data_IF_494546918051
#
_entry.id   IF_494546918051
#
_cell.length_a   1.000
_cell.length_b   1.000
_cell.length_c   1.000
_cell.angle_alpha   90.00
_cell.angle_beta   90.00
_cell.angle_gamma   90.00
#
_symmetry.space_group_name_H-M   'P 1'
#
loop_
_entity.id
_entity.type
_entity.pdbx_description
1 polymer ?
#
# COMPACT_ATOMS: atom_id res chain seq x y z
N UNK A 1 31.62 32.64 17.10
CA UNK A 1 31.41 31.66 17.23
C UNK A 1 30.88 30.57 17.39
N UNK A 2 30.07 30.77 18.66
CA UNK A 2 29.08 29.67 19.74
C UNK A 2 27.88 30.13 18.98
N UNK A 3 27.05 31.00 19.18
CA UNK A 3 25.85 31.62 18.29
C UNK A 3 25.70 31.32 17.12
N UNK A 4 26.33 30.86 15.83
CA UNK A 4 26.37 30.39 14.82
C UNK A 4 26.41 28.68 14.97
N UNK A 5 27.43 27.95 15.52
CA UNK A 5 26.99 26.76 16.09
C UNK A 5 25.65 26.71 16.90
N UNK A 6 25.09 27.14 17.66
CA UNK A 6 23.69 26.72 18.45
C UNK A 6 22.66 27.48 16.99
N UNK A 7 22.65 28.35 16.68
CA UNK A 7 21.94 28.76 15.65
C UNK A 7 21.79 27.71 14.51
N UNK A 8 22.93 26.56 14.32
CA UNK A 8 23.00 25.56 13.56
C UNK A 8 22.02 24.42 13.47
N UNK A 9 22.31 24.07 15.05
CA UNK A 9 21.69 23.27 15.62
C UNK A 9 20.38 23.07 15.66
N UNK A 10 19.94 24.76 16.04
CA UNK A 10 18.15 24.50 16.32
C UNK A 10 17.73 24.61 15.51
N UNK A 11 18.07 25.46 14.10
CA UNK A 11 17.82 25.20 13.15
C UNK A 11 17.18 23.40 12.95
N UNK A 12 18.52 22.52 12.47
CA UNK A 12 18.31 21.22 12.28
C UNK A 12 17.26 20.54 13.43
N UNK A 13 16.76 20.96 14.77
CA UNK A 13 16.15 20.17 15.16
C UNK A 13 14.71 20.83 14.88
N UNK A 14 14.81 21.49 14.42
CA UNK A 14 13.58 22.26 14.39
C UNK A 14 13.21 21.56 13.06
N UNK A 15 14.21 21.31 11.97
CA UNK A 15 13.86 20.75 10.53
C UNK A 15 13.52 18.98 10.80
N UNK A 16 14.17 18.78 12.11
CA UNK A 16 13.92 16.82 12.60
C UNK A 16 12.31 17.02 13.17
N UNK A 17 12.14 17.76 13.81
CA UNK A 17 10.77 17.89 14.31
C UNK A 17 9.60 18.08 13.58
N UNK A 18 9.70 18.88 12.44
CA UNK A 18 8.98 19.09 11.53
C UNK A 18 8.54 17.85 10.49
N UNK A 19 9.52 16.84 10.51
CA UNK A 19 9.91 15.85 9.59
C UNK A 19 9.29 14.32 10.41
N UNK A 20 9.54 14.35 11.74
CA UNK A 20 8.62 13.81 12.75
C UNK A 20 7.41 13.85 12.45
N UNK A 21 6.93 15.05 12.58
CA UNK A 21 5.27 15.35 12.77
C UNK A 21 4.81 14.98 11.33
N UNK A 22 5.52 15.64 10.62
CA UNK A 22 5.27 14.96 8.69
C UNK A 22 4.82 13.61 8.84
N UNK A 23 5.64 12.61 9.05
CA UNK A 23 5.67 11.11 9.02
C UNK A 23 4.72 10.80 9.75
N UNK A 24 4.50 10.92 10.77
CA UNK A 24 3.19 10.41 11.76
C UNK A 24 1.71 10.59 11.39
N UNK A 25 1.66 12.26 10.36
CA UNK A 25 0.27 12.37 9.49
C UNK A 25 0.25 11.34 8.27
N UNK A 26 1.17 11.22 7.65
CA UNK A 26 1.25 9.90 6.69
C UNK A 26 0.99 8.38 7.23
N UNK A 27 1.67 8.42 8.33
CA UNK A 27 1.12 7.01 8.59
C UNK A 27 -0.26 6.65 8.76
N UNK A 28 -0.83 7.90 10.01
CA UNK A 28 -2.40 8.03 10.41
C UNK A 28 -3.08 7.89 9.18
N UNK A 29 -2.86 8.45 8.22
CA UNK A 29 -3.94 8.90 7.15
C UNK A 29 -3.59 7.43 5.67
N UNK A 30 -2.39 6.87 5.75
CA UNK A 30 -2.33 5.33 5.20
C UNK A 30 -2.70 4.27 5.96
N UNK A 31 -2.69 4.39 7.50
CA UNK A 31 -3.54 3.13 7.63
C UNK A 31 -4.64 3.27 8.12
N UNK A 32 -5.36 4.25 8.16
CA UNK A 32 -6.95 4.77 8.03
C UNK A 32 -7.61 4.10 6.37
N UNK A 33 -7.03 4.97 5.52
CA UNK A 33 -7.50 4.58 4.29
C UNK A 33 -7.66 3.18 4.01
N UNK A 34 -6.55 2.57 4.26
CA UNK A 34 -5.73 1.39 4.42
C UNK A 34 -6.74 0.54 4.74
N UNK A 35 -7.25 0.65 5.87
CA UNK A 35 -8.04 -0.21 6.53
C UNK A 35 -9.50 0.47 6.27
N UNK A 36 -9.91 1.26 5.86
CA UNK A 36 -10.90 1.48 5.27
C UNK A 36 -11.37 0.77 4.05
N UNK A 37 -10.27 1.27 3.45
CA UNK A 37 -10.51 0.09 1.72
C UNK A 37 -10.64 -1.58 2.00
N UNK A 38 -9.78 -2.29 3.06
CA UNK A 38 -10.08 -3.64 3.16
C UNK A 38 -11.41 -3.41 3.88
N UNK A 39 -11.65 -3.07 5.08
CA UNK A 39 -12.75 -3.41 5.70
C UNK A 39 -14.30 -3.13 4.91
N UNK A 40 -13.75 -2.24 3.66
CA UNK A 40 -15.10 -2.38 2.45
C UNK A 40 -15.18 -3.16 1.61
N UNK A 41 -14.01 -3.80 1.46
CA UNK A 41 -13.66 -4.92 0.75
C UNK A 41 -14.24 -6.09 1.39
N UNK A 42 -14.20 -6.12 2.48
CA UNK A 42 -14.59 -7.47 3.16
C UNK A 42 -15.93 -7.20 3.45
N UNK A 43 -16.38 -6.20 3.95
CA UNK A 43 -18.18 -6.18 3.80
C UNK A 43 -18.85 -6.20 2.46
N UNK A 44 -17.96 -5.85 1.48
CA UNK A 44 -18.82 -6.60 -0.12
C UNK A 44 -18.82 -7.81 -0.31
N UNK A 45 -18.20 -8.64 0.67
CA UNK A 45 -18.12 -10.02 0.33
C UNK A 45 -19.53 -10.65 1.02
N UNK A 46 -19.85 -9.97 2.21
CA UNK A 46 -21.06 -10.32 3.00
C UNK A 46 -22.54 -10.19 2.14
N UNK A 47 -22.15 -8.81 1.19
CA UNK A 47 -23.55 -8.75 1.06
C UNK A 47 -23.61 -8.55 -0.47
N UNK A 48 -22.75 -9.40 -1.15
CA UNK A 48 -22.48 -9.71 -2.61
C UNK A 48 -23.15 -10.97 -2.67
N UNK A 49 -23.90 -11.27 -4.05
CA UNK A 49 -23.94 -13.24 -4.41
C UNK A 49 -23.22 -13.47 -5.40
N UNK A 50 -21.88 -13.11 -5.55
CA UNK A 50 -20.80 -13.50 -5.98
C UNK A 50 -20.27 -14.75 -5.34
N UNK A 51 -19.98 -15.64 -6.21
CA UNK A 51 -18.96 -16.64 -5.73
C UNK A 51 -17.64 -16.13 -5.49
N UNK A 52 -16.99 -16.15 -4.52
CA UNK A 52 -15.86 -15.91 -4.17
C UNK A 52 -14.58 -16.73 -4.27
N UNK A 53 -14.88 -17.41 -5.40
CA UNK A 53 -13.91 -18.51 -5.57
C UNK A 53 -13.55 -18.81 -7.03
N UNK A 54 -14.82 -18.39 -7.24
CA UNK A 54 -14.13 -18.31 -9.13
C UNK A 54 -14.60 -16.51 -9.96
N UNK A 55 -15.86 -16.10 -8.98
CA UNK A 55 -15.57 -14.75 -9.79
C UNK A 55 -14.72 -13.90 -8.76
N UNK A 56 -14.36 -12.78 -10.32
CA UNK A 56 -13.04 -12.02 -9.84
C UNK A 56 -14.00 -10.87 -9.10
N UNK A 57 -12.50 -10.34 -8.53
CA UNK A 57 -13.52 -8.94 -7.26
C UNK A 57 -14.08 -7.94 -8.31
N UNK A 58 -13.41 -7.89 -9.59
CA UNK A 58 -13.81 -6.65 -10.66
C UNK A 58 -15.66 -7.35 -11.00
N UNK A 59 -16.01 -8.31 -10.86
CA UNK A 59 -17.35 -8.89 -10.69
C UNK A 59 -18.12 -7.92 -10.53
N UNK A 60 -17.67 -7.84 -9.21
CA UNK A 60 -18.41 -7.10 -8.16
C UNK A 60 -19.44 -5.83 -8.67
N UNK A 61 -18.88 -5.83 -9.72
CA UNK A 61 -19.34 -4.23 -10.35
C UNK A 61 -20.62 -4.27 -10.84
N UNK A 62 -21.14 -5.77 -10.85
CA UNK A 62 -22.89 -6.21 -11.58
C UNK A 62 -23.65 -5.99 -9.74
N UNK A 63 -22.89 -6.38 -9.17
CA UNK A 63 -23.87 -6.34 -8.10
C UNK A 63 -24.89 -5.00 -7.35
N UNK A 64 -25.34 -4.85 -6.86
CA UNK A 64 -26.21 -3.28 -6.86
C UNK A 64 -25.30 -1.75 -6.35
N UNK A 65 -25.14 -2.69 -5.08
CA UNK A 65 -24.27 -2.13 -3.90
C UNK A 65 -22.90 -2.12 -4.11
N UNK A 66 -21.94 -3.22 -4.48
CA UNK A 66 -20.97 -3.78 -5.12
C UNK A 66 -20.10 -3.04 -5.75
N UNK A 67 -20.87 -2.17 -6.54
CA UNK A 67 -20.05 -1.09 -7.42
C UNK A 67 -19.66 -0.20 -6.82
N UNK A 68 -20.34 0.62 -6.03
CA UNK A 68 -19.51 2.04 -4.98
C UNK A 68 -18.96 1.32 -4.47
N UNK A 69 -18.93 0.57 -3.71
CA UNK A 69 -18.00 -0.44 -2.44
C UNK A 69 -16.70 -1.01 -3.10
N UNK A 70 -16.99 -1.27 -4.12
CA UNK A 70 -15.52 -1.73 -4.90
C UNK A 70 -14.84 -0.55 -5.87
N UNK A 71 -15.60 0.03 -5.97
CA UNK A 71 -14.90 1.25 -6.64
C UNK A 71 -14.46 2.55 -4.99
N UNK A 72 -15.27 2.62 -3.65
CA UNK A 72 -14.58 2.82 -2.70
C UNK A 72 -13.77 2.64 -2.53
N UNK A 73 -13.78 1.31 -1.81
CA UNK A 73 -12.39 0.57 -1.55
C UNK A 73 -10.91 0.65 -2.37
N UNK A 74 -10.78 -0.07 -4.06
CA UNK A 74 -9.85 0.49 -4.45
C UNK A 74 -9.21 1.90 -4.32
N UNK A 75 -10.43 3.26 -4.27
CA UNK A 75 -9.62 4.67 -4.38
C UNK A 75 -9.08 5.00 -3.08
N UNK A 76 -9.50 3.94 -1.96
CA UNK A 76 -9.20 4.44 -0.62
C UNK A 76 -7.54 3.25 -0.31
N UNK A 77 -7.19 2.56 -1.05
CA UNK A 77 -6.00 1.75 -1.31
C UNK A 77 -4.79 2.44 -2.35
N UNK A 78 -5.61 3.14 -3.29
CA UNK A 78 -4.84 4.21 -3.94
C UNK A 78 -4.39 5.22 -3.10
N UNK A 79 -5.28 6.02 -2.19
CA UNK A 79 -5.08 7.43 -1.13
C UNK A 79 -3.65 6.67 -0.43
N UNK A 80 -3.95 5.48 0.09
CA UNK A 80 -3.20 4.97 1.00
C UNK A 80 -2.29 4.61 0.89
N UNK A 81 -2.22 4.14 -0.43
CA UNK A 81 -0.93 3.90 -1.22
C UNK A 81 0.24 5.53 -1.26
N UNK A 82 -0.71 6.34 -1.62
CA UNK A 82 0.27 7.92 -1.43
C UNK A 82 0.80 8.33 -0.32
N UNK A 83 -0.12 8.00 0.66
CA UNK A 83 -0.01 8.70 2.28
C UNK A 83 1.28 7.45 2.54
N UNK A 84 1.38 6.31 1.95
CA UNK A 84 2.45 5.20 2.52
C UNK A 84 3.94 5.55 1.75
N UNK A 85 3.97 6.92 0.74
CA UNK A 85 4.74 7.04 -0.39
C UNK A 85 5.15 8.12 0.60
N UNK A 86 4.18 9.15 0.89
CA UNK A 86 4.69 10.55 1.97
C UNK A 86 5.39 9.74 3.29
N UNK A 87 4.85 8.83 3.58
CA UNK A 87 5.36 8.25 4.90
C UNK A 87 6.95 8.07 4.87
N UNK A 88 7.35 7.00 4.11
CA UNK A 88 9.04 6.53 3.78
C UNK A 88 9.81 7.71 3.66
N UNK A 89 8.93 8.58 2.32
CA UNK A 89 9.68 9.62 2.14
C UNK A 89 10.24 10.57 3.21
N UNK A 90 9.22 10.75 4.13
CA UNK A 90 9.17 11.44 5.55
C UNK A 90 10.14 11.16 6.48
N UNK A 91 9.90 9.86 6.54
CA UNK A 91 11.44 9.15 7.17
C UNK A 91 12.88 9.15 6.96
N UNK A 92 12.93 9.34 5.73
CA UNK A 92 13.98 9.44 4.69
C UNK A 92 14.23 8.04 4.65
N UNK A 93 13.52 7.19 4.34
CA UNK A 93 13.95 5.99 3.65
C UNK A 93 14.35 6.13 2.68
N UNK A 94 15.05 5.98 1.77
CA UNK A 94 15.20 6.54 0.46
C UNK A 94 14.58 5.93 -0.87
N UNK A 95 13.43 6.59 -0.89
CA UNK A 95 12.27 5.88 -2.20
C UNK A 95 13.93 6.24 -3.43
N UNK A 96 14.27 5.44 -4.26
CA UNK A 96 14.98 5.62 -5.20
C UNK A 96 13.31 6.45 -6.33
N UNK A 97 14.08 6.71 -7.73
CA UNK A 97 12.87 6.96 -8.34
C UNK A 97 12.22 6.18 -8.81
N UNK A 98 12.61 4.79 -8.56
CA UNK A 98 11.95 3.62 -9.39
C UNK A 98 11.18 3.36 -8.45
N UNK A 99 10.99 3.18 -7.08
CA UNK A 99 10.45 3.48 -6.06
C UNK A 99 9.53 4.35 -6.25
N UNK A 100 9.10 5.73 -6.43
CA UNK A 100 8.45 6.73 -6.76
C UNK A 100 7.40 6.29 -8.06
N UNK A 101 7.93 5.99 -8.87
CA UNK A 101 7.17 5.59 -10.34
C UNK A 101 6.41 4.26 -9.87
N UNK A 102 6.76 3.59 -9.33
CA UNK A 102 6.27 2.36 -8.94
C UNK A 102 4.61 2.52 -8.18
N UNK A 103 5.30 3.33 -7.38
CA UNK A 103 3.73 3.86 -6.33
C UNK A 103 2.81 4.64 -7.51
N UNK A 104 3.63 5.98 -8.15
CA UNK A 104 3.08 5.95 -8.74
C UNK A 104 2.34 5.46 -10.05
N UNK A 105 2.47 4.45 -10.84
CA UNK A 105 2.13 3.44 -11.31
C UNK A 105 0.64 3.03 -10.70
N UNK A 106 1.34 2.44 -9.94
CA UNK A 106 0.20 1.52 -9.08
C UNK A 106 -1.40 2.18 -8.42
N UNK A 107 -0.50 3.85 -7.72
CA UNK A 107 -1.82 4.74 -7.25
C UNK A 107 -2.93 4.77 -8.56
N UNK A 108 -2.20 5.38 -9.88
CA UNK A 108 -3.06 5.79 -11.11
C UNK A 108 -3.67 4.57 -11.76
N UNK A 109 -3.27 3.13 -11.34
CA UNK A 109 -4.08 2.01 -11.96
C UNK A 109 -4.75 1.44 -11.13
N UNK A 110 -4.51 1.61 -10.04
CA UNK A 110 -5.92 1.26 -9.09
C UNK A 110 -6.84 2.73 -9.51
N UNK A 111 -6.90 3.95 -9.39
CA UNK A 111 -7.70 4.94 -9.62
C UNK A 111 -8.08 4.76 -11.28
N UNK A 112 -7.58 4.73 -12.03
CA UNK A 112 -8.36 3.92 -13.56
C UNK A 112 -9.11 2.75 -13.55
N UNK A 113 -8.50 1.39 -12.98
CA UNK A 113 -9.59 0.73 -12.56
C UNK A 113 -10.63 0.70 -11.80
N UNK A 114 -11.14 1.78 -10.83
CA UNK A 114 -12.17 2.10 -10.07
C UNK A 114 -12.85 2.68 -11.22
N UNK A 115 -12.58 3.86 -12.05
CA UNK A 115 -13.15 5.11 -12.90
C UNK A 115 -13.86 3.90 -13.97
N UNK A 116 -13.21 3.50 -14.63
CA UNK A 116 -13.39 2.45 -15.59
C UNK A 116 -13.85 1.10 -15.29
N UNK A 117 -14.84 0.75 -15.16
CA UNK A 117 -15.21 -0.90 -14.76
C UNK A 117 -15.05 -1.73 -15.63
N UNK A 118 -14.60 -2.99 -15.37
CA UNK A 118 -14.23 -4.00 -16.17
C UNK A 118 -15.68 -4.48 -16.68
N UNK A 119 -15.94 -5.16 -18.40
CA UNK A 119 -16.83 -4.86 -19.26
C UNK A 119 -16.84 -6.62 -18.69
N UNK A 120 -18.40 -6.72 -19.05
CA UNK A 120 -18.99 -8.27 -18.75
C UNK A 120 -20.64 -8.75 -19.71
N UNK A 121 -20.86 -9.77 -19.75
CA UNK A 121 -21.65 -9.62 -20.62
C UNK A 121 -23.03 -9.11 -20.26
N UNK A 122 -23.38 -8.84 -19.06
CA UNK A 122 -24.30 -8.38 -18.41
C UNK A 122 -24.82 -6.67 -18.92
N UNK A 123 -23.42 -6.14 -18.94
CA UNK A 123 -23.22 -4.98 -18.93
C UNK A 123 -22.06 -4.36 -19.99
N UNK A 124 -21.95 -4.97 -21.53
CA UNK A 124 -20.56 -4.81 -22.30
C UNK A 124 -20.14 -3.21 -21.94
N UNK A 125 -19.25 -3.07 -21.90
CA UNK A 125 -18.26 -2.25 -22.16
C UNK A 125 -17.10 -2.53 -22.82
N UNK A 126 -16.81 -2.71 -23.63
CA UNK A 126 -15.52 -3.26 -24.37
C UNK A 126 -14.13 -2.51 -24.27
N UNK A 127 -14.31 -1.18 -24.83
CA UNK A 127 -13.15 0.48 -24.00
C UNK A 127 -13.12 0.16 -22.63
N UNK A 128 -14.19 0.09 -21.64
CA UNK A 128 -13.65 0.20 -20.28
C UNK A 128 -13.28 -0.63 -19.99
N UNK A 129 -13.78 -1.46 -20.29
CA UNK A 129 -12.84 -3.00 -20.34
C UNK A 129 -11.37 -3.13 -20.43
N UNK A 130 -10.91 -2.39 -21.54
CA UNK A 130 -9.89 -3.28 -21.98
C UNK A 130 -9.00 -1.58 -20.89
N UNK A 131 -9.17 -1.01 -20.49
CA UNK A 131 -8.91 0.12 -19.73
C UNK A 131 -8.30 -0.53 -18.29
N UNK A 132 -9.62 -0.86 -17.81
CA UNK A 132 -9.76 -1.84 -16.48
C UNK A 132 -8.27 -2.59 -16.43
N UNK A 133 -8.97 -3.87 -17.07
CA UNK A 133 -7.52 -5.11 -17.32
C UNK A 133 -5.77 -4.22 -17.40
N UNK A 134 -5.54 -3.43 -18.31
CA UNK A 134 -4.60 -3.40 -18.37
C UNK A 134 -4.37 -2.33 -17.66
N UNK A 135 -5.07 -1.74 -16.50
CA UNK A 135 -5.05 -0.42 -15.71
C UNK A 135 -4.49 -1.28 -14.41
N UNK A 136 -5.11 -2.89 -14.19
CA UNK A 136 -5.24 -3.67 -13.32
C UNK A 136 -3.55 -4.43 -13.39
N UNK A 137 -3.21 -4.81 -14.66
CA UNK A 137 -2.19 -5.52 -14.70
C UNK A 137 -0.97 -4.65 -14.41
N UNK A 138 -0.62 -2.95 -14.88
CA UNK A 138 0.29 -2.34 -14.28
C UNK A 138 0.23 -1.47 -13.02
N UNK A 139 -0.92 -2.06 -12.32
CA UNK A 139 -0.75 -1.77 -10.71
C UNK A 139 -0.41 -3.15 -10.05
N UNK A 140 -0.96 -4.58 -10.62
CA UNK A 140 -0.24 -6.06 -9.87
C UNK A 140 1.47 -6.37 -9.94
N UNK A 141 1.68 -5.87 -11.55
CA UNK A 141 2.91 -5.82 -11.45
C UNK A 141 4.18 -4.86 -11.16
N UNK A 142 3.67 -3.25 -10.38
CA UNK A 142 3.96 -2.18 -9.71
C UNK A 142 4.46 -2.93 -8.71
N UNK A 143 3.73 -3.67 -7.60
CA UNK A 143 3.84 -3.91 -6.27
C UNK A 143 4.86 -4.70 -5.63
N UNK A 144 5.31 -6.41 -6.45
CA UNK A 144 6.69 -6.61 -6.35
C UNK A 144 7.59 -5.72 -6.96
N UNK A 145 7.33 -4.95 -7.48
CA UNK A 145 8.71 -3.99 -8.05
C UNK A 145 8.95 -2.81 -6.37
N UNK A 146 8.04 -2.28 -6.34
CA UNK A 146 8.10 -1.41 -5.25
C UNK A 146 8.64 -2.09 -3.58
N UNK A 147 8.50 -3.36 -3.48
CA UNK A 147 9.17 -4.23 -3.02
C UNK A 147 10.63 -4.66 -2.58
N UNK A 148 10.71 -4.65 -4.41
CA UNK A 148 12.24 -5.11 -4.98
C UNK A 148 13.53 -3.34 -4.82
N UNK A 149 12.39 -2.44 -4.81
CA UNK A 149 13.29 -1.03 -4.88
C UNK A 149 13.28 -0.61 -3.27
N UNK A 150 12.25 -1.30 -2.32
CA UNK A 150 12.61 -0.93 -1.14
C UNK A 150 13.63 -1.58 -0.48
N UNK A 151 13.60 -2.75 -0.91
CA UNK A 151 14.77 -3.71 -0.19
C UNK A 151 16.61 -3.64 -0.34
N UNK A 152 16.66 -2.56 -0.99
CA UNK A 152 17.80 -2.10 -1.12
C UNK A 152 17.76 -1.62 0.25
N UNK A 153 17.21 -0.81 0.40
CA UNK A 153 17.36 0.30 1.45
C UNK A 153 16.80 -0.34 3.05
N UNK A 154 16.27 -0.88 3.10
CA UNK A 154 15.08 -1.71 4.39
C UNK A 154 15.28 -3.33 3.80
N UNK A 155 16.55 -4.12 4.70
CA UNK A 155 16.84 -5.17 4.50
C UNK A 155 16.07 -6.49 5.61
N UNK A 156 14.80 -6.01 5.87
CA UNK A 156 13.87 -6.72 6.85
C UNK A 156 13.49 -8.21 5.81
N UNK A 157 13.85 -9.29 6.64
CA UNK A 157 13.03 -10.41 5.66
C UNK A 157 11.60 -10.74 5.82
N UNK A 158 10.79 -10.27 6.56
CA UNK A 158 9.76 -10.18 6.37
C UNK A 158 9.18 -9.55 5.07
N UNK A 159 9.69 -8.10 4.88
CA UNK A 159 9.34 -7.72 3.47
C UNK A 159 9.94 -8.42 2.23
N UNK A 160 11.47 -9.37 2.65
CA UNK A 160 11.87 -9.64 1.49
C UNK A 160 10.74 -10.85 1.24
N UNK A 161 10.23 -11.54 2.35
CA UNK A 161 8.97 -12.98 2.16
C UNK A 161 8.06 -12.56 1.40
N UNK A 162 7.48 -11.22 1.51
CA UNK A 162 6.43 -10.96 1.10
C UNK A 162 6.73 -10.74 -0.46
N UNK A 163 7.65 -9.84 -0.44
CA UNK A 163 7.79 -9.29 -2.17
C UNK A 163 8.12 -10.53 -3.02
N UNK A 164 8.82 -11.28 -2.16
CA UNK A 164 8.56 -13.07 -3.33
C UNK A 164 7.55 -13.45 -3.27
N UNK A 165 6.78 -13.97 -2.31
CA UNK A 165 5.77 -14.16 -2.21
C UNK A 165 4.57 -13.25 -3.29
N UNK A 166 4.80 -11.80 -3.37
CA UNK A 166 3.73 -11.41 -4.06
C UNK A 166 4.11 -11.49 -6.24
N UNK A 167 5.22 -11.67 -5.90
CA UNK A 167 5.87 -12.28 -7.25
C UNK A 167 5.22 -13.71 -7.65
N UNK A 168 5.02 -14.46 -6.66
CA UNK A 168 4.96 -16.08 -6.63
C UNK A 168 3.00 -16.06 -7.33
N UNK A 169 2.61 -15.41 -6.38
CA UNK A 169 1.13 -15.11 -6.45
C UNK A 169 0.79 -14.43 -7.75
N UNK A 170 0.99 -13.38 -7.96
CA UNK A 170 1.02 -12.23 -9.48
C UNK A 170 1.08 -13.78 -10.21
N UNK A 171 2.22 -14.26 -10.77
CA UNK A 171 2.38 -14.98 -11.41
C UNK A 171 1.16 -16.58 -11.27
N UNK A 172 0.74 -17.10 -10.42
CA UNK A 172 -0.08 -17.79 -10.36
C UNK A 172 -1.80 -17.33 -10.81
N UNK A 173 -2.07 -15.88 -10.41
CA UNK A 173 -3.30 -15.22 -10.62
C UNK A 173 -3.02 -15.12 -12.12
N UNK A 174 -1.79 -14.85 -13.19
CA UNK A 174 -1.58 -14.40 -14.15
C UNK A 174 -1.60 -16.03 -15.33
N UNK A 175 -1.16 -17.12 -14.44
CA UNK A 175 -1.30 -18.04 -14.84
C UNK A 175 -2.87 -18.38 -15.02
N UNK A 176 -3.76 -18.73 -14.03
CA UNK A 176 -5.19 -18.51 -13.96
C UNK A 176 -5.97 -17.49 -14.44
N UNK A 177 -5.75 -16.71 -14.65
CA UNK A 177 -6.58 -15.55 -15.69
C UNK A 177 -6.23 -16.49 -17.03
N UNK A 178 -5.14 -16.81 -17.54
CA UNK A 178 -4.56 -17.24 -19.06
C UNK A 178 -5.73 -18.88 -19.17
N UNK A 179 -5.73 -19.39 -18.40
CA UNK A 179 -6.11 -21.10 -18.02
C UNK A 179 -7.82 -20.30 -18.26
N UNK A 180 -8.24 -19.61 -17.66
CA UNK A 180 -10.08 -19.12 -17.92
C UNK A 180 -10.08 -18.08 -19.04
N UNK A 181 -9.23 -17.74 -20.03
CA UNK A 181 -9.56 -17.06 -21.01
C UNK A 181 -9.39 -17.97 -21.86
N UNK A 182 -8.69 -18.98 -22.03
CA UNK A 182 -8.94 -20.55 -22.81
C UNK A 182 -9.70 -21.77 -22.49
N UNK A 183 -10.64 -20.91 -21.37
CA UNK A 183 -11.64 -22.09 -20.88
C UNK A 183 -12.23 -23.07 -21.64
N UNK A 184 -12.76 -22.73 -22.86
CA UNK A 184 -13.62 -23.49 -24.27
C UNK A 184 -12.68 -23.73 -25.20
N UNK A 185 -11.28 -23.91 -24.79
CA UNK A 185 -10.11 -25.20 -25.23
C UNK A 185 -10.29 -26.24 -24.64
N UNK A 186 -10.63 -27.61 -25.46
CA UNK A 186 -10.61 -29.07 -24.59
C UNK A 186 -9.26 -29.27 -23.94
N UNK A 187 -9.33 -29.81 -22.63
CA UNK A 187 -8.42 -30.67 -21.76
C UNK A 187 -7.98 -29.04 -20.61
N UNK A 188 -8.58 -27.86 -21.13
CA UNK A 188 -8.17 -26.34 -20.20
C UNK A 188 -8.92 -26.16 -19.23
N UNK A 189 -10.41 -26.65 -19.26
CA UNK A 189 -11.35 -26.38 -18.59
C UNK A 189 -10.59 -27.42 -16.97
N UNK A 190 -10.24 -28.21 -17.11
CA UNK A 190 -10.10 -29.13 -15.82
C UNK A 190 -9.26 -28.22 -14.91
N UNK A 191 -8.05 -27.44 -15.46
CA UNK A 191 -7.33 -26.89 -15.39
C UNK A 191 -7.62 -25.45 -14.54
N UNK A 192 -8.41 -24.69 -15.09
CA UNK A 192 -9.15 -23.82 -14.97
C UNK A 192 -9.66 -24.08 -13.27
N UNK A 193 -10.26 -25.05 -13.52
CA UNK A 193 -11.11 -25.24 -12.02
C UNK A 193 -10.01 -25.78 -10.67
N UNK A 194 -8.90 -26.10 -11.24
CA UNK A 194 -7.76 -26.52 -10.26
C UNK A 194 -7.00 -24.75 -10.10
N UNK A 195 -7.14 -24.02 -10.73
CA UNK A 195 -6.93 -22.40 -10.45
C UNK A 195 -8.38 -21.73 -10.58
N UNK A 196 -8.64 -21.20 -9.25
CA UNK A 196 -9.86 -20.51 -9.92
C UNK A 196 -9.35 -19.00 -9.73
N UNK A 197 -9.81 -18.45 -10.72
CA UNK A 197 -9.38 -17.30 -11.06
C UNK A 197 -9.78 -15.61 -9.79
N UNK A 198 -10.90 -16.44 -9.55
CA UNK A 198 -11.38 -15.66 -7.59
C UNK A 198 -10.57 -15.49 -6.99
N UNK A 199 -10.59 -17.00 -6.57
CA UNK A 199 -9.33 -17.34 -5.60
C UNK A 199 -7.76 -16.62 -5.26
N UNK A 200 -7.16 -16.61 -6.70
CA UNK A 200 -6.04 -16.12 -6.96
C UNK A 200 -6.05 -14.56 -7.06
N UNK A 201 -7.07 -14.47 -7.86
CA UNK A 201 -6.71 -12.86 -7.36
C UNK A 201 -6.50 -11.97 -5.81
N UNK A 202 -7.44 -12.74 -5.62
CA UNK A 202 -8.08 -12.84 -4.08
C UNK A 202 -6.59 -12.60 -3.13
N UNK A 203 -6.03 -13.82 -3.63
CA UNK A 203 -4.48 -14.45 -2.81
C UNK A 203 -3.43 -13.46 -2.79
N UNK A 204 -3.37 -12.72 -4.28
CA UNK A 204 -2.65 -12.01 -4.53
C UNK A 204 -2.26 -10.59 -4.34
N UNK A 205 -3.56 -10.02 -4.30
CA UNK A 205 -4.21 -8.80 -3.35
C UNK A 205 -3.92 -8.63 -1.91
N UNK A 206 -4.33 -10.34 -0.84
CA UNK A 206 -3.96 -10.13 0.41
C UNK A 206 -2.45 -10.40 0.57
N UNK A 207 -1.69 -10.50 -0.27
CA UNK A 207 0.14 -10.48 -0.06
C UNK A 207 0.51 -8.83 -0.32
N UNK A 208 -0.23 -8.45 -1.29
CA UNK A 208 0.32 -7.35 -1.67
C UNK A 208 -0.32 -6.83 -1.06
N UNK A 209 -1.41 -6.52 -0.43
CA UNK A 209 -1.67 -5.35 0.85
C UNK A 209 -0.79 -6.24 2.47
N UNK A 210 -0.40 -7.06 2.76
CA UNK A 210 0.34 -7.93 3.76
C UNK A 210 2.00 -6.98 3.46
N UNK A 211 2.35 -6.51 2.12
CA UNK A 211 3.30 -6.26 1.37
C UNK A 211 3.51 -4.33 2.20
N UNK A 212 2.28 -3.62 1.86
CA UNK A 212 2.30 -2.59 1.66
C UNK A 212 2.01 -2.06 3.31
N UNK A 213 1.13 -3.39 4.18
CA UNK A 213 1.37 -2.79 5.45
C UNK A 213 2.61 -3.57 6.43
N UNK A 214 3.27 -3.98 5.56
CA UNK A 214 4.92 -4.33 6.26
C UNK A 214 5.47 -3.11 6.15
N UNK A 215 5.48 -2.37 5.32
CA UNK A 215 6.16 -1.05 4.83
C UNK A 215 5.64 -0.18 5.77
N UNK A 216 4.24 -0.05 6.02
CA UNK A 216 3.64 1.32 6.84
C UNK A 216 4.27 0.79 8.42
N UNK A 217 4.17 -0.35 8.73
CA UNK A 217 4.54 -0.81 10.05
C UNK A 217 6.25 -0.15 10.10
N UNK A 218 7.21 -0.82 9.17
CA UNK A 218 8.15 -0.13 9.24
C UNK A 218 7.99 1.41 9.14
N UNK A 219 8.00 2.02 8.88
CA UNK A 219 7.89 3.71 8.85
C UNK A 219 7.27 4.43 10.11
N UNK A 220 6.33 3.24 10.59
CA UNK A 220 5.44 3.29 12.17
C UNK A 220 6.74 3.34 12.51
N UNK A 221 7.56 2.40 12.88
CA UNK A 221 8.64 2.01 13.75
C UNK A 221 9.97 3.11 14.16
N UNK A 222 9.64 3.62 12.73
CA UNK A 222 10.84 4.29 12.58
C UNK A 222 10.29 6.02 13.48
N UNK A 223 9.49 6.17 12.82
CA UNK A 223 8.26 7.24 13.86
C UNK A 223 8.27 7.34 15.63
N UNK A 224 8.14 6.40 15.80
CA UNK A 224 8.08 5.99 17.10
C UNK A 224 9.36 6.20 18.03
N UNK A 225 10.43 5.25 17.43
CA UNK A 225 11.79 5.43 17.87
C UNK A 225 12.57 6.90 17.68
N UNK A 226 12.16 7.72 16.52
CA UNK A 226 12.64 9.07 16.87
C UNK A 226 11.78 9.72 17.69
N UNK A 227 10.25 9.35 18.45
CA UNK A 227 9.82 10.42 19.01
C UNK A 227 10.36 9.96 20.61
N UNK A 228 10.82 8.37 20.82
CA UNK A 228 11.04 8.54 22.05
C UNK A 228 12.40 8.64 22.24
N UNK A 229 13.46 9.11 21.30
CA UNK A 229 14.62 9.90 21.01
C UNK A 229 14.71 11.53 21.79
N UNK A 230 13.72 12.22 21.16
CA UNK A 230 13.07 13.17 21.00
C UNK A 230 12.85 13.66 22.58
N UNK A 231 11.87 12.95 23.28
CA UNK A 231 11.55 12.95 24.39
C UNK A 231 12.58 12.69 25.44
N UNK A 232 13.18 11.78 25.08
CA UNK A 232 14.22 11.47 25.91
C UNK A 232 15.63 12.53 26.28
N UNK A 233 15.64 13.55 24.66
CA UNK A 233 16.66 14.54 24.95
C UNK A 233 15.91 15.59 25.49
N UNK A 234 14.70 16.05 25.99
CA UNK A 234 14.09 17.04 26.48
C UNK A 234 14.00 16.58 27.91
N UNK A 235 13.61 15.68 28.18
CA UNK A 235 14.25 15.38 30.32
C UNK A 235 15.22 15.84 30.08
N UNK A 236 16.80 15.32 29.65
CA UNK A 236 17.97 15.41 30.20
C UNK A 236 18.35 16.91 30.29
N UNK A 237 17.58 17.60 28.93
CA UNK A 237 17.58 18.81 29.48
C UNK A 237 17.26 19.52 30.48
N UNK A 238 16.09 19.37 30.64
CA UNK A 238 15.55 20.19 31.64
C UNK A 238 15.84 19.53 32.83
N UNK A 239 16.58 18.48 33.24
CA UNK A 239 17.38 18.17 34.35
C UNK A 239 18.72 18.28 34.42
N UNK A 240 19.30 19.10 33.51
CA UNK A 240 20.18 19.70 33.40
C UNK A 240 20.54 21.40 33.96
N UNK A 241 19.35 21.78 33.16
CA UNK A 241 18.77 23.48 33.44
C UNK A 241 18.59 23.55 35.09
N UNK A 242 17.61 22.68 35.68
CA UNK A 242 17.37 23.21 37.01
C UNK A 242 18.92 22.54 37.99
N UNK A 243 19.93 21.59 37.58
CA UNK A 243 21.09 21.79 38.34
C UNK A 243 22.21 22.95 38.45
N UNK A 244 21.39 23.53 37.25
CA UNK A 244 22.58 24.92 37.00
C UNK A 244 22.06 25.79 37.88
N UNK A 245 21.07 26.35 38.38
CA UNK A 245 20.04 27.77 39.04
C UNK A 245 20.69 27.49 40.32
N UNK A 246 21.46 28.91 40.23
CA UNK A 246 22.35 29.10 41.56
C UNK A 246 21.25 28.70 42.99
N UNK A 247 21.53 28.53 44.66
CA UNK A 247 20.90 28.78 45.46
C UNK A 247 20.01 30.08 46.01
N UNK A 248 18.96 30.18 45.85
CA UNK A 248 18.11 31.30 45.65
C UNK A 248 18.71 31.69 47.32
N UNK A 249 19.89 32.82 46.90
CA UNK A 249 20.02 32.83 48.56
C UNK A 249 19.56 34.35 49.49
#
# INVERSE_FOLDING_TARGET
MANLVCMGQMRAQVAGNVNAARARVWVAVSAATMAWGAFTMLLMHAVSNRDPLFDTLSSYVISGQGAAMLASSILALAVSSIALLGALLSCGIGASRTCVALFAIWTTGLTLAAIFPASWPERPDPVSGQIHQYACLFAFLSLPGIGFAVLERVPDARIRKLTFLSVGTLALFGLSYLFNALRDVPDVSDLSAMLPVGVMQRLTLAVDLALLCGLLLHAYRIVTIRNDIVAGQQVVTEQAGDRTSPPAG
#
